data_IF_132186202221
#
_entry.id   IF_132186202221
#
_cell.length_a   1.000
_cell.length_b   1.000
_cell.length_c   1.000
_cell.angle_alpha   90.00
_cell.angle_beta   90.00
_cell.angle_gamma   90.00
#
_symmetry.space_group_name_H-M   'P 1'
#
loop_
_entity.id
_entity.type
_entity.pdbx_description
1 polymer ?
#
# COMPACT_ATOMS: atom_id res chain seq x y z
N UNK A 1 -7.56 17.57 -6.80
CA UNK A 1 -8.65 17.18 -6.53
C UNK A 1 -8.68 15.95 -5.61
N UNK A 2 -9.54 16.33 -4.73
CA UNK A 2 -9.54 15.07 -3.22
C UNK A 2 -10.58 14.02 -4.38
N UNK A 3 -10.13 12.98 -3.55
CA UNK A 3 -10.86 11.61 -3.72
C UNK A 3 -11.25 10.67 -2.97
N UNK A 4 -12.69 10.27 -2.96
CA UNK A 4 -12.99 9.60 -2.36
C UNK A 4 -12.46 8.38 -2.02
N UNK A 5 -12.39 7.47 -0.37
CA UNK A 5 -11.45 6.05 -1.28
C UNK A 5 -12.49 5.02 -1.96
N UNK A 6 -13.90 5.00 -3.00
CA UNK A 6 -14.12 4.43 -3.74
C UNK A 6 -13.87 5.10 -4.73
N UNK A 7 -14.13 6.07 -5.30
CA UNK A 7 -12.72 6.60 -6.38
C UNK A 7 -11.12 6.37 -6.59
N UNK A 8 -10.73 6.15 -5.34
CA UNK A 8 -9.32 5.65 -5.30
C UNK A 8 -9.56 3.86 -5.40
N UNK A 9 -10.12 3.38 -5.06
CA UNK A 9 -10.48 2.10 -5.48
C UNK A 9 -10.80 1.51 -6.65
N UNK A 10 -11.45 2.48 -7.29
CA UNK A 10 -11.61 2.68 -9.10
C UNK A 10 -10.46 2.70 -9.85
N UNK A 11 -9.80 3.53 -9.55
CA UNK A 11 -8.72 3.89 -10.28
C UNK A 11 -7.47 3.18 -9.64
N UNK A 12 -6.95 2.75 -8.42
CA UNK A 12 -5.97 2.45 -7.79
C UNK A 12 -6.37 1.16 -6.93
N UNK A 13 -6.89 0.31 -7.63
CA UNK A 13 -7.83 -1.36 -6.79
C UNK A 13 -6.65 -2.00 -6.29
N UNK A 14 -5.58 -1.63 -6.96
CA UNK A 14 -4.29 -3.22 -5.87
C UNK A 14 -3.81 -2.23 -5.38
N UNK A 15 -3.60 -0.92 -5.01
CA UNK A 15 -2.70 -0.01 -4.77
C UNK A 15 -3.72 -0.09 -3.36
N UNK A 16 -4.68 -0.13 -3.27
CA UNK A 16 -5.83 0.30 -2.13
C UNK A 16 -6.01 -0.99 -1.43
N UNK A 17 -5.80 -2.05 -1.80
CA UNK A 17 -6.23 -3.58 -1.59
C UNK A 17 -5.10 -3.37 -0.25
N UNK A 18 -3.64 -3.15 -0.65
CA UNK A 18 -2.72 -3.44 0.05
C UNK A 18 -2.75 -2.71 1.59
N UNK A 19 -3.26 -1.11 1.17
CA UNK A 19 -3.49 -0.22 2.48
C UNK A 19 -4.49 -0.66 3.23
N UNK A 20 -5.83 -1.42 2.89
CA UNK A 20 -6.73 -2.32 3.69
C UNK A 20 -5.85 -3.46 3.94
N UNK A 21 -4.93 -4.34 3.54
CA UNK A 21 -4.64 -5.23 4.32
C UNK A 21 -3.73 -4.34 5.72
N UNK A 22 -2.96 -3.55 4.90
CA UNK A 22 -2.24 -2.54 6.30
C UNK A 22 -3.05 -2.66 7.47
N UNK A 23 -4.41 -1.80 6.94
CA UNK A 23 -5.00 -1.38 7.89
C UNK A 23 -6.01 -2.82 8.85
N UNK A 24 -5.88 -3.66 8.29
CA UNK A 24 -6.12 -5.34 9.18
C UNK A 24 -5.14 -5.61 9.86
N UNK A 25 -3.95 -5.33 10.19
CA UNK A 25 -3.06 -5.56 10.97
C UNK A 25 -2.78 -4.31 12.29
N UNK A 26 -3.75 -3.22 12.07
CA UNK A 26 -2.94 -2.04 13.11
C UNK A 26 -4.09 -2.36 13.93
N UNK A 27 -3.31 -1.61 15.23
CA UNK A 27 -3.87 -2.00 16.42
C UNK A 27 -4.49 -0.70 16.89
N UNK A 28 -5.63 -0.68 17.68
CA UNK A 28 -6.41 0.32 17.64
C UNK A 28 -5.73 1.95 18.08
N UNK A 29 -4.44 1.78 18.64
CA UNK A 29 -4.01 2.78 18.98
C UNK A 29 -2.67 3.70 17.03
N UNK A 30 -3.48 2.88 16.45
CA UNK A 30 -2.61 3.21 15.22
C UNK A 30 -1.16 2.54 15.01
N UNK A 31 -0.72 1.79 16.05
CA UNK A 31 0.40 0.86 15.41
C UNK A 31 0.08 -0.68 14.84
N UNK A 32 1.22 -0.87 14.08
CA UNK A 32 1.08 -2.30 13.43
C UNK A 32 1.12 -3.68 14.65
N UNK A 33 0.36 -4.83 14.31
CA UNK A 33 0.74 -5.81 15.40
C UNK A 33 2.17 -6.18 14.83
N UNK A 34 2.42 -6.34 13.62
CA UNK A 34 3.64 -6.52 12.50
C UNK A 34 4.53 -5.60 11.84
N UNK A 35 5.93 -6.15 11.80
CA UNK A 35 6.53 -5.01 10.79
C UNK A 35 5.75 -4.70 9.60
N UNK A 36 6.10 -3.53 8.99
CA UNK A 36 5.65 -3.24 7.53
C UNK A 36 6.44 -5.07 6.84
N UNK A 37 7.48 -5.22 6.93
CA UNK A 37 7.81 -6.32 5.96
C UNK A 37 6.89 -7.21 6.80
N UNK A 38 7.17 -7.83 7.69
CA UNK A 38 6.08 -9.14 7.98
C UNK A 38 4.82 -9.10 6.81
N UNK A 39 3.65 -7.83 6.92
CA UNK A 39 2.86 -8.16 6.46
C UNK A 39 2.91 -7.95 5.02
N UNK A 40 3.71 -7.48 4.87
CA UNK A 40 4.48 -7.13 3.05
C UNK A 40 4.63 -9.04 2.61
N UNK A 41 5.52 -9.90 3.59
CA UNK A 41 5.66 -11.08 3.16
C UNK A 41 4.53 -11.85 3.12
N UNK A 42 3.43 -11.69 4.13
CA UNK A 42 2.26 -12.45 3.65
C UNK A 42 1.84 -12.19 3.00
N UNK A 43 1.31 -10.85 2.37
CA UNK A 43 0.49 -10.72 1.22
C UNK A 43 1.22 -10.96 0.18
N UNK A 44 2.55 -11.36 0.05
CA UNK A 44 3.06 -12.12 -1.54
C UNK A 44 3.06 -13.33 -1.10
N UNK A 45 2.62 -13.60 -0.37
CA UNK A 45 2.24 -15.26 0.02
C UNK A 45 1.46 -16.07 -0.32
N UNK A 46 0.32 -14.72 -0.93
CA UNK A 46 -1.08 -15.18 -0.66
C UNK A 46 -1.77 -15.82 0.88
N UNK A 47 -1.28 -15.20 1.26
CA UNK A 47 -1.86 -15.64 2.53
C UNK A 47 -3.22 -14.47 2.94
N UNK A 48 -3.38 -13.55 2.22
CA UNK A 48 -4.29 -12.24 2.52
C UNK A 48 -5.60 -12.73 1.23
N UNK A 49 -6.16 -13.16 1.54
CA UNK A 49 -7.61 -12.73 0.37
C UNK A 49 -7.66 -11.68 -0.50
N UNK A 50 -6.56 -10.75 -0.59
CA UNK A 50 -6.67 -9.65 -1.17
C UNK A 50 -5.37 -9.80 -2.18
N UNK A 51 -4.76 -10.76 -1.83
CA UNK A 51 -3.45 -11.10 -3.06
C UNK A 51 -3.81 -12.47 -4.11
N UNK A 52 -3.39 -12.05 -5.13
CA UNK A 52 -3.83 -12.91 -5.99
C UNK A 52 -2.82 -13.40 -7.37
N UNK A 53 -1.29 -13.36 -6.33
CA UNK A 53 -0.10 -13.92 -7.30
C UNK A 53 0.86 -12.51 -7.71
N UNK A 54 1.64 -13.17 -8.60
CA UNK A 54 2.75 -11.87 -8.97
C UNK A 54 2.34 -10.84 -9.86
N UNK A 55 1.22 -10.96 -10.78
CA UNK A 55 1.49 -10.08 -11.21
C UNK A 55 0.30 -8.50 -10.86
N UNK A 56 -0.69 -9.58 -9.88
CA UNK A 56 -1.23 -8.27 -8.72
C UNK A 56 -0.45 -7.72 -7.99
N UNK A 57 0.62 -8.50 -7.58
CA UNK A 57 1.71 -7.76 -6.37
C UNK A 57 2.45 -6.96 -7.30
N UNK A 58 3.04 -6.73 -8.42
CA UNK A 58 3.19 -6.06 -9.33
C UNK A 58 2.93 -4.89 -9.20
N UNK A 59 1.33 -4.69 -10.03
CA UNK A 59 0.40 -4.22 -10.03
C UNK A 59 0.19 -3.18 -9.02
N UNK A 60 0.17 -3.68 -7.86
CA UNK A 60 -0.06 -3.13 -6.36
C UNK A 60 1.34 -2.00 -6.28
N UNK A 61 2.35 -2.15 -6.43
CA UNK A 61 3.77 -1.91 -6.59
C UNK A 61 3.41 -0.58 -7.55
N UNK A 62 3.02 -0.60 -8.51
CA UNK A 62 2.41 0.31 -9.87
C UNK A 62 1.74 1.16 -9.09
N UNK A 63 0.90 0.85 -8.44
CA UNK A 63 -0.70 1.61 -7.91
C UNK A 63 -0.06 2.51 -6.50
N UNK A 64 0.77 2.19 -6.25
CA UNK A 64 1.20 2.76 -5.02
C UNK A 64 2.10 4.14 -5.31
N UNK A 65 2.74 3.70 -6.41
CA UNK A 65 3.91 4.27 -7.00
C UNK A 65 2.96 5.56 -7.58
N UNK A 66 2.08 5.46 -8.17
CA UNK A 66 1.04 6.37 -9.15
C UNK A 66 0.38 7.34 -7.66
N UNK A 67 -0.18 6.94 -6.84
CA UNK A 67 -0.88 7.05 -5.72
C UNK A 67 0.10 8.40 -5.17
N UNK A 68 1.36 7.97 -4.77
CA UNK A 68 2.91 8.96 -4.60
C UNK A 68 2.76 9.97 -5.61
N UNK A 69 2.71 9.81 -6.56
CA UNK A 69 3.09 10.83 -7.58
C UNK A 69 2.11 11.78 -7.73
N UNK A 70 0.60 11.36 -7.86
CA UNK A 70 -0.67 11.89 -8.74
C UNK A 70 -1.69 12.32 -7.68
N UNK A 71 -1.84 11.56 -6.29
CA UNK A 71 -2.86 11.59 -5.69
C UNK A 71 -2.93 12.19 -3.81
N UNK A 72 -1.48 12.94 -4.00
CA UNK A 72 -0.93 13.59 -2.10
C UNK A 72 -2.22 13.88 -2.03
N UNK A 73 -2.91 15.09 -2.94
CA UNK A 73 -4.02 15.72 -1.98
C UNK A 73 -5.23 15.08 -2.01
N UNK A 74 -5.29 13.60 -1.96
CA UNK A 74 -6.17 12.70 -1.01
C UNK A 74 -5.21 12.33 -0.06
N UNK A 75 -4.24 12.40 0.65
CA UNK A 75 -4.15 12.19 2.11
C UNK A 75 -4.41 11.56 2.87
N UNK A 76 -5.65 12.49 2.96
CA UNK A 76 -6.09 11.43 4.18
C UNK A 76 -7.25 10.47 3.93
N UNK A 77 -7.20 10.34 2.78
CA UNK A 77 -8.20 9.08 2.49
C UNK A 77 -7.59 8.25 1.84
N UNK A 78 -6.18 8.17 2.06
CA UNK A 78 -4.81 7.31 1.97
C UNK A 78 -4.63 6.74 3.49
N UNK A 79 -4.65 8.08 4.45
CA UNK A 79 -4.46 7.75 5.79
C UNK A 79 -5.82 6.80 6.58
N UNK A 80 -7.02 7.20 6.36
CA UNK A 80 -7.95 6.44 6.84
C UNK A 80 -7.89 5.28 5.67
N UNK A 81 -7.70 5.02 4.80
CA UNK A 81 -7.72 3.59 4.24
C UNK A 81 -6.61 2.56 5.33
N UNK A 82 -5.30 3.03 5.26
CA UNK A 82 -4.37 2.28 5.82
C UNK A 82 -4.70 2.48 7.35
N UNK A 83 -5.54 3.12 7.76
CA UNK A 83 -5.59 3.16 9.49
C UNK A 83 -4.12 3.86 9.96
N UNK A 84 -3.42 5.09 9.11
CA UNK A 84 -2.28 5.62 9.87
C UNK A 84 -2.25 6.85 9.98
N UNK A 85 -1.71 7.54 11.24
CA UNK A 85 -1.56 8.95 11.38
C UNK A 85 -0.78 9.23 10.40
N UNK A 86 -1.16 10.14 9.11
CA UNK A 86 -0.61 11.25 8.13
C UNK A 86 -0.96 12.33 8.53
N UNK A 87 0.22 13.24 8.42
CA UNK A 87 -0.06 14.98 9.13
C UNK A 87 -0.41 15.74 8.05
N UNK A 88 -0.36 14.99 6.77
CA UNK A 88 -0.60 15.87 5.31
C UNK A 88 0.34 15.09 4.10
N UNK A 89 0.49 15.83 3.06
CA UNK A 89 0.45 15.44 1.44
C UNK A 89 1.83 14.98 1.37
N UNK A 90 3.18 15.85 1.98
CA UNK A 90 4.25 15.21 2.54
C UNK A 90 4.35 14.04 3.48
N UNK A 91 3.78 14.16 4.32
CA UNK A 91 3.93 12.79 5.21
C UNK A 91 3.29 11.82 4.61
N UNK A 92 2.41 11.71 4.06
CA UNK A 92 1.98 10.98 2.82
C UNK A 92 2.82 10.33 2.10
N UNK A 93 3.46 11.21 0.70
CA UNK A 93 4.50 10.84 0.56
C UNK A 93 5.84 10.12 1.24
N UNK A 94 6.38 10.60 2.28
CA UNK A 94 7.03 9.93 2.73
C UNK A 94 6.96 8.39 3.38
N UNK A 95 5.79 8.10 3.86
CA UNK A 95 5.24 7.36 4.79
C UNK A 95 4.73 5.96 2.97
N UNK A 96 4.53 6.37 2.04
CA UNK A 96 4.38 5.77 0.47
C UNK A 96 6.03 5.03 0.27
N UNK A 97 6.44 6.06 0.02
CA UNK A 97 8.11 5.71 -0.66
C UNK A 97 8.69 5.00 0.15
N UNK A 98 9.02 5.19 1.71
CA UNK A 98 10.28 4.99 2.33
C UNK A 98 9.57 3.94 3.27
N UNK A 99 8.16 3.81 3.89
CA UNK A 99 8.06 2.80 4.35
C UNK A 99 7.30 1.21 3.95
N UNK A 100 6.31 2.19 2.60
CA UNK A 100 5.42 1.17 2.41
C UNK A 100 6.46 0.61 0.89
N UNK A 101 6.44 1.50 0.19
CA UNK A 101 7.47 0.58 -1.23
C UNK A 101 8.48 -0.18 -1.07
N UNK A 102 9.35 0.03 -0.23
CA UNK A 102 10.91 -0.43 -0.03
C UNK A 102 10.76 -2.15 0.61
N UNK A 103 10.18 -1.97 1.53
CA UNK A 103 9.52 -3.50 1.49
C UNK A 103 8.82 -4.56 0.80
N UNK A 104 7.75 -3.78 -0.22
CA UNK A 104 7.01 -4.47 -1.30
C UNK A 104 8.03 -4.55 -2.53
N UNK A 105 8.94 -3.94 -2.64
CA UNK A 105 9.99 -4.36 -3.92
C UNK A 105 11.17 -4.79 -3.48
N UNK A 106 11.39 -4.85 -2.03
CA UNK A 106 12.52 -6.19 -1.58
C UNK A 106 11.84 -7.43 -2.22
N UNK A 107 10.72 -7.71 -1.09
CA UNK A 107 10.00 -9.20 -1.70
C UNK A 107 10.11 -9.38 -2.43
N UNK A 108 9.57 -8.40 -3.64
CA UNK A 108 9.53 -9.21 -5.47
C UNK A 108 11.00 -9.14 -5.68
N UNK A 109 11.89 -8.72 -5.60
CA UNK A 109 13.02 -9.17 -5.61
C UNK A 109 13.28 -10.33 -5.22
N UNK A 110 13.23 -10.54 -3.88
CA UNK A 110 13.00 -11.92 -3.13
C UNK A 110 12.89 -12.84 -4.22
N UNK A 111 11.75 -13.13 -4.66
CA UNK A 111 10.94 -13.98 -5.19
C UNK A 111 11.14 -14.20 -6.97
N UNK A 112 12.34 -12.67 -7.00
CA UNK A 112 12.60 -13.02 -8.74
C UNK A 112 11.30 -12.32 -9.61
N UNK A 113 10.43 -12.13 -9.22
CA UNK A 113 9.40 -11.25 -9.52
C UNK A 113 9.99 -9.71 -10.47
N UNK A 114 9.81 -9.54 -12.29
CA UNK A 114 10.18 -8.87 -12.48
C UNK A 114 9.05 -7.90 -12.67
N UNK A 115 9.62 -6.11 -12.57
CA UNK A 115 8.70 -5.05 -13.01
C UNK A 115 7.62 -5.04 -13.91
N UNK A 116 6.25 -4.82 -13.97
CA UNK A 116 5.55 -4.45 -15.36
C UNK A 116 6.23 -3.95 -15.85
N UNK A 117 6.63 -3.78 -17.02
CA UNK A 117 6.69 -2.75 -18.02
C UNK A 117 5.45 -2.15 -18.71
#
# INVERSE_FOLDING_TARGET
MKKSEQQLNQEYDWGMQILLYINSHMMNSGKLYKTLPEVVQHYAEGKSEYSQGPQHYLQTINDLMAIAEHELDSWKTISNAAYVSLEGPEDAKKWLLEEVLPPLIAEAEKRGWKKLV
#
